data_IF_547278866853
#
_entry.id   IF_547278866853
#
_cell.length_a   1.000
_cell.length_b   1.000
_cell.length_c   1.000
_cell.angle_alpha   90.00
_cell.angle_beta   90.00
_cell.angle_gamma   90.00
#
_symmetry.space_group_name_H-M   'P 1'
#
loop_
_entity.id
_entity.type
_entity.pdbx_description
1 polymer ?
#
# COMPACT_ATOMS: atom_id res chain seq x y z
N UNK A 1 4.66 0.80 26.38
CA UNK A 1 4.47 0.14 25.41
C UNK A 1 3.48 0.26 24.59
N UNK A 2 3.65 0.47 23.21
CA UNK A 2 1.83 0.29 22.42
C UNK A 2 2.02 -1.70 22.52
N UNK A 3 1.00 -2.22 23.37
CA UNK A 3 1.05 -3.66 23.18
C UNK A 3 0.34 -3.80 21.86
N UNK A 4 0.74 -4.60 21.31
CA UNK A 4 0.31 -4.46 19.47
C UNK A 4 -0.27 -6.24 19.81
N UNK A 5 -0.16 -6.81 20.67
CA UNK A 5 -0.80 -7.95 20.96
C UNK A 5 -2.47 -8.10 20.70
N UNK A 6 -2.88 -8.03 19.55
CA UNK A 6 -4.17 -7.71 19.33
C UNK A 6 -4.59 -7.21 17.71
N UNK A 7 -3.73 -6.85 17.08
CA UNK A 7 -4.01 -6.47 16.12
C UNK A 7 -3.99 -7.53 15.10
N UNK A 8 -5.19 -8.17 15.06
CA UNK A 8 -5.17 -8.98 13.18
C UNK A 8 -4.51 -8.42 12.21
N UNK A 9 -4.10 -9.17 11.34
CA UNK A 9 -3.45 -8.69 10.04
C UNK A 9 -4.23 -9.15 9.15
N UNK A 10 -4.57 -7.17 8.73
CA UNK A 10 -5.57 -7.12 7.95
C UNK A 10 -4.70 -6.27 6.67
N UNK A 11 -5.86 -6.25 5.79
CA UNK A 11 -4.86 -5.44 4.31
C UNK A 11 -4.50 -3.88 4.69
N UNK A 12 -3.67 -3.32 4.57
CA UNK A 12 -3.40 -1.69 4.81
C UNK A 12 -4.85 -1.03 3.89
N UNK A 13 -4.91 0.31 4.93
CA UNK A 13 -6.11 0.50 4.28
C UNK A 13 -6.27 1.45 2.72
N UNK A 14 -4.74 1.82 1.94
CA UNK A 14 -4.34 2.14 0.92
C UNK A 14 -4.64 0.76 0.00
N UNK A 15 -4.09 -0.31 0.48
CA UNK A 15 -3.86 -1.37 -0.44
C UNK A 15 -5.29 -1.64 -0.71
N UNK A 16 -6.34 -1.31 0.03
CA UNK A 16 -7.72 -2.33 -0.22
C UNK A 16 -8.47 -1.23 -1.49
N UNK A 17 -7.95 -0.16 -1.68
CA UNK A 17 -8.51 0.65 -3.06
C UNK A 17 -7.63 0.22 -4.24
N UNK A 18 -6.37 -0.19 -4.26
CA UNK A 18 -5.59 -1.06 -5.42
C UNK A 18 -6.36 -2.75 -5.55
N UNK A 19 -7.07 -3.56 -4.44
CA UNK A 19 -7.94 -4.13 -4.69
C UNK A 19 -9.02 -4.26 -5.33
N UNK A 20 -9.93 -3.35 -4.94
CA UNK A 20 -10.67 -2.70 -5.16
C UNK A 20 -10.55 -2.26 -6.71
N UNK A 21 -9.44 -1.90 -7.30
CA UNK A 21 -9.47 -0.99 -8.70
C UNK A 21 -9.01 -2.15 -9.61
N UNK A 22 -8.58 -3.68 -9.02
CA UNK A 22 -7.65 -4.57 -9.49
C UNK A 22 -9.69 -5.49 -10.03
N UNK A 23 -10.26 -5.73 -9.02
CA UNK A 23 -11.65 -6.14 -9.33
C UNK A 23 -12.17 -5.46 -10.69
N UNK A 24 -12.49 -4.20 -10.39
CA UNK A 24 -13.17 -3.23 -11.14
C UNK A 24 -12.61 -3.70 -12.79
N UNK A 25 -11.63 -3.61 -12.38
CA UNK A 25 -11.49 -3.70 -14.20
C UNK A 25 -11.16 -5.01 -15.06
N UNK A 26 -11.25 -6.17 -13.50
CA UNK A 26 -10.96 -7.48 -13.93
C UNK A 26 -13.03 -7.61 -14.43
N UNK A 27 -13.77 -6.90 -13.79
CA UNK A 27 -15.26 -6.79 -14.11
C UNK A 27 -15.66 -6.22 -15.57
N UNK A 28 -14.98 -5.68 -15.97
CA UNK A 28 -15.06 -4.84 -17.53
C UNK A 28 -14.77 -5.60 -18.63
N UNK A 29 -13.99 -7.05 -17.85
CA UNK A 29 -13.07 -7.48 -19.40
C UNK A 29 -12.25 -8.88 -18.52
N UNK A 30 -13.93 -9.71 -18.34
CA UNK A 30 -13.56 -10.50 -17.17
C UNK A 30 -12.76 -12.12 -18.02
N UNK A 31 -12.58 -12.28 -19.05
CA UNK A 31 -11.75 -12.97 -19.69
C UNK A 31 -10.10 -12.24 -20.16
N UNK A 32 -9.84 -10.91 -19.98
CA UNK A 32 -8.56 -10.27 -20.38
C UNK A 32 -7.85 -10.23 -18.93
N UNK A 33 -8.13 -10.34 -17.69
CA UNK A 33 -7.93 -9.74 -16.40
C UNK A 33 -7.44 -11.26 -15.33
N UNK A 34 -6.31 -11.65 -15.26
CA UNK A 34 -6.61 -12.55 -13.97
C UNK A 34 -5.35 -11.51 -13.16
N UNK A 35 -6.07 -12.02 -11.53
CA UNK A 35 -5.43 -11.04 -10.01
C UNK A 35 -5.12 -11.84 -9.33
N UNK A 36 -3.70 -11.61 -9.16
CA UNK A 36 -2.57 -11.96 -8.57
C UNK A 36 -2.38 -11.14 -7.54
N UNK A 37 -3.08 -11.27 -5.80
CA UNK A 37 -2.87 -10.53 -4.59
C UNK A 37 -1.00 -11.01 -4.39
N UNK A 38 -0.19 -10.37 -3.89
CA UNK A 38 0.98 -10.43 -3.25
C UNK A 38 1.75 -9.77 -2.51
N UNK A 39 1.45 -10.70 -1.19
CA UNK A 39 2.25 -10.04 0.17
C UNK A 39 3.43 -10.64 0.44
N UNK A 40 4.68 -9.89 1.44
CA UNK A 40 5.59 -10.09 2.20
C UNK A 40 5.17 -9.86 3.66
N UNK A 41 5.45 -10.91 4.16
CA UNK A 41 5.18 -10.60 5.79
C UNK A 41 5.10 -12.26 6.87
N UNK A 42 4.72 -12.33 8.15
CA UNK A 42 4.91 -13.69 8.61
C UNK A 42 3.86 -14.33 8.20
N UNK A 43 3.57 -15.22 8.57
CA UNK A 43 2.25 -16.19 8.44
C UNK A 43 0.63 -15.53 8.62
N UNK A 44 1.19 -15.07 9.40
CA UNK A 44 0.04 -14.12 10.04
C UNK A 44 -0.60 -13.04 8.83
N UNK A 45 0.14 -12.90 7.56
CA UNK A 45 -0.16 -11.94 6.73
C UNK A 45 -1.29 -12.78 5.67
N UNK A 46 -1.55 -13.84 5.67
CA UNK A 46 -2.28 -14.75 5.05
C UNK A 46 -4.09 -14.12 5.04
N UNK A 47 -3.93 -14.16 6.26
CA UNK A 47 -5.00 -13.53 6.57
C UNK A 47 -5.60 -12.29 5.87
N UNK A 48 -4.24 -11.42 5.74
CA UNK A 48 -4.83 -10.22 4.43
C UNK A 48 -4.96 -10.64 2.99
N UNK A 49 -4.33 -11.49 2.45
CA UNK A 49 -4.43 -12.37 1.10
C UNK A 49 -5.62 -13.30 1.21
N UNK A 50 -6.40 -14.10 2.08
CA UNK A 50 -8.11 -14.42 2.16
C UNK A 50 -8.80 -13.04 2.27
N UNK A 51 -8.71 -11.99 2.47
CA UNK A 51 -9.32 -10.76 2.97
C UNK A 51 -8.84 -10.21 1.26
N UNK A 52 -8.55 -10.32 0.54
CA UNK A 52 -8.92 -9.96 -0.78
C UNK A 52 -8.78 -10.74 -1.60
N UNK A 53 -8.71 -12.33 -1.57
CA UNK A 53 -9.28 -13.31 -2.52
C UNK A 53 -10.52 -13.35 -2.04
N UNK A 54 -11.42 -13.08 -0.92
CA UNK A 54 -12.74 -12.83 -1.01
C UNK A 54 -13.57 -11.64 -1.35
N UNK A 55 -12.60 -10.68 -1.65
CA UNK A 55 -12.90 -9.86 -2.58
C UNK A 55 -12.91 -9.81 -4.29
N UNK A 56 -12.28 -10.78 -4.47
CA UNK A 56 -12.37 -11.07 -5.78
C UNK A 56 -11.05 -11.37 -6.79
N UNK A 57 -9.80 -11.21 -6.21
CA UNK A 57 -8.62 -11.54 -6.38
C UNK A 57 -8.50 -13.08 -6.46
N UNK A 58 -7.87 -13.68 -7.50
CA UNK A 58 -7.80 -14.81 -8.14
C UNK A 58 -7.09 -15.67 -7.34
N UNK A 59 -5.34 -15.50 -7.17
CA UNK A 59 -4.88 -16.12 -6.65
C UNK A 59 -3.89 -15.41 -5.89
N UNK A 60 -3.77 -16.13 -4.57
CA UNK A 60 -2.50 -15.96 -3.53
C UNK A 60 -1.15 -15.89 -2.99
N UNK A 61 -0.61 -14.98 -3.09
CA UNK A 61 0.99 -15.58 -3.17
C UNK A 61 0.97 -14.75 -1.91
N UNK A 62 2.01 -15.70 -0.64
CA UNK A 62 2.83 -15.02 0.34
C UNK A 62 4.49 -15.21 0.40
N UNK A 63 5.18 -14.18 0.30
CA UNK A 63 6.67 -14.23 0.49
C UNK A 63 6.83 -14.66 2.01
N UNK A 64 7.43 -15.43 2.51
CA UNK A 64 7.67 -16.16 4.29
C UNK A 64 8.84 -16.58 4.02
N UNK A 65 9.38 -16.17 5.10
CA UNK A 65 11.15 -16.66 5.46
C UNK A 65 11.47 -15.50 6.58
N UNK A 66 12.77 -16.63 6.93
CA UNK A 66 13.49 -15.67 7.96
C UNK A 66 14.15 -14.48 7.52
N UNK A 67 14.61 -14.96 6.07
CA UNK A 67 15.75 -14.23 5.31
C UNK A 67 14.95 -12.71 4.87
N UNK A 68 13.20 -12.48 4.55
CA UNK A 68 12.68 -11.34 4.56
C UNK A 68 12.89 -10.49 6.14
N UNK A 69 13.52 -11.15 6.89
CA UNK A 69 12.89 -10.49 8.63
C UNK A 69 13.94 -9.21 8.41
N UNK A 70 13.18 -7.44 9.48
CA UNK A 70 14.05 -6.54 9.35
C UNK A 70 14.05 -6.03 8.09
N UNK A 71 13.53 -6.56 6.66
CA UNK A 71 13.66 -5.53 5.36
C UNK A 71 13.42 -4.20 5.76
N UNK A 72 13.86 -3.38 5.18
CA UNK A 72 13.49 -1.67 4.86
C UNK A 72 12.92 -1.54 3.22
N UNK A 73 12.90 -0.57 2.85
CA UNK A 73 11.87 -0.32 1.94
C UNK A 73 12.83 -0.95 0.84
N UNK A 74 13.96 -0.64 0.46
CA UNK A 74 14.64 -1.33 -0.16
C UNK A 74 14.78 -2.58 -0.99
N UNK A 75 14.71 -3.74 0.40
CA UNK A 75 14.63 -4.72 0.62
C UNK A 75 13.63 -5.53 0.57
N UNK A 76 12.20 -4.43 0.70
CA UNK A 76 11.20 -5.08 0.68
C UNK A 76 10.71 -4.97 -0.71
N UNK A 77 11.12 -3.88 -1.43
CA UNK A 77 10.77 -3.64 -2.71
C UNK A 77 11.40 -4.70 -3.91
N UNK A 78 12.61 -5.45 -3.59
CA UNK A 78 13.64 -6.22 -4.42
C UNK A 78 12.56 -7.66 -3.75
N UNK A 79 12.74 -7.78 -3.00
CA UNK A 79 11.28 -8.98 -2.31
C UNK A 79 10.46 -9.21 -3.19
N UNK A 80 9.55 -8.66 -3.70
CA UNK A 80 8.42 -8.07 -3.82
C UNK A 80 8.64 -8.32 -5.72
N UNK A 81 9.39 -7.82 -6.60
CA UNK A 81 9.66 -7.74 -7.73
C UNK A 81 10.19 -9.18 -8.15
N UNK A 82 11.23 -10.04 -7.33
CA UNK A 82 11.58 -11.49 -7.77
C UNK A 82 10.28 -12.62 -7.10
N UNK A 83 9.60 -12.08 -6.07
CA UNK A 83 8.24 -12.77 -6.10
C UNK A 83 7.08 -12.69 -7.27
N UNK A 84 6.75 -10.98 -7.73
CA UNK A 84 6.03 -11.13 -8.83
C UNK A 84 6.72 -11.87 -10.35
N UNK A 85 7.91 -11.79 -10.29
CA UNK A 85 8.90 -12.60 -11.72
C UNK A 85 8.70 -14.10 -11.72
N UNK A 86 7.96 -14.43 -10.72
CA UNK A 86 7.61 -16.14 -10.86
C UNK A 86 6.38 -16.05 -11.57
N UNK A 87 5.78 -14.74 -11.48
CA UNK A 87 4.45 -15.44 -12.21
C UNK A 87 4.34 -15.41 -13.84
N UNK A 88 5.46 -15.05 -14.07
CA UNK A 88 5.74 -14.45 -15.66
C UNK A 88 5.74 -13.41 -16.14
N UNK A 89 4.22 -13.22 -16.86
CA UNK A 89 3.56 -11.78 -17.88
C UNK A 89 3.26 -11.21 -16.91
N UNK A 90 3.72 -9.71 -16.25
CA UNK A 90 2.55 -8.73 -15.85
C UNK A 90 2.68 -7.60 -16.31
N UNK A 91 1.05 -7.17 -16.66
CA UNK A 91 0.56 -6.39 -17.21
C UNK A 91 0.42 -4.98 -16.31
N UNK A 92 0.17 -5.29 -15.74
CA UNK A 92 -0.02 -3.75 -14.28
C UNK A 92 0.17 -4.27 -12.92
N UNK A 93 0.94 -3.67 -12.23
CA UNK A 93 0.80 -3.71 -10.77
C UNK A 93 0.63 -2.43 -10.01
N UNK A 94 -0.49 -2.76 -8.92
CA UNK A 94 -1.38 -1.74 -8.05
C UNK A 94 -1.21 -2.08 -6.86
N UNK A 95 -0.91 -1.02 -6.34
CA UNK A 95 -0.66 -0.68 -4.45
C UNK A 95 -1.14 0.64 -4.01
N UNK A 96 -1.47 0.57 -2.81
CA UNK A 96 -1.91 1.81 -2.25
C UNK A 96 -0.55 2.90 -2.47
N UNK A 97 -1.00 4.08 -2.35
CA UNK A 97 0.64 5.66 -2.05
C UNK A 97 1.04 5.34 -0.83
N UNK A 98 0.92 4.80 0.36
CA UNK A 98 1.90 4.29 1.63
C UNK A 98 1.39 3.44 2.37
N UNK A 99 1.84 2.81 2.98
CA UNK A 99 1.64 1.75 4.57
C UNK A 99 1.42 2.50 5.42
N UNK A 100 0.43 2.14 6.02
CA UNK A 100 0.31 3.26 7.67
C UNK A 100 0.83 2.75 8.69
N UNK A 101 1.95 1.72 8.76
CA UNK A 101 2.67 1.22 9.69
C UNK A 101 4.33 2.50 9.67
N UNK A 102 5.01 1.93 8.23
CA UNK A 102 5.61 2.49 7.92
C UNK A 102 5.82 3.94 7.43
N UNK A 103 4.34 4.27 6.48
CA UNK A 103 4.28 6.00 6.28
C UNK A 103 5.34 6.68 5.10
N UNK A 104 6.34 5.53 4.98
CA UNK A 104 7.32 5.77 3.61
C UNK A 104 6.91 6.30 2.68
N UNK A 105 5.43 5.83 1.91
CA UNK A 105 5.69 5.94 0.26
C UNK A 105 6.58 5.33 -0.58
N UNK A 106 7.45 4.59 -0.36
CA UNK A 106 8.73 4.47 -1.04
C UNK A 106 8.88 2.96 -1.78
N UNK A 107 7.97 1.82 -1.47
CA UNK A 107 8.25 0.57 -1.83
C UNK A 107 7.77 0.53 -3.66
N UNK A 108 6.03 0.93 -3.68
CA UNK A 108 5.39 1.43 -4.72
C UNK A 108 7.04 1.95 -5.93
N UNK A 109 7.22 2.87 -5.76
CA UNK A 109 8.19 3.44 -6.86
C UNK A 109 9.08 2.77 -6.49
N UNK A 110 9.72 2.61 -5.84
CA UNK A 110 11.05 1.36 -5.88
C UNK A 110 11.13 0.05 -6.34
N UNK A 111 9.91 -0.37 -6.44
CA UNK A 111 9.47 -1.78 -7.18
C UNK A 111 9.27 -1.24 -8.91
N UNK A 112 8.43 -0.17 -9.44
CA UNK A 112 8.49 0.51 -10.48
C UNK A 112 10.26 0.18 -11.21
N UNK A 113 10.91 1.00 -10.47
CA UNK A 113 12.45 1.31 -11.03
C UNK A 113 13.19 0.34 -11.20
N UNK A 114 13.55 -0.97 -9.89
CA UNK A 114 14.07 -2.08 -10.08
C UNK A 114 13.71 -2.73 -11.27
N UNK A 115 12.14 -3.16 -11.64
CA UNK A 115 11.43 -3.93 -12.53
C UNK A 115 11.63 -3.27 -13.95
N UNK A 116 11.88 -1.77 -14.02
CA UNK A 116 12.39 -0.94 -14.98
C UNK A 116 11.15 -0.52 -15.91
N UNK A 117 9.93 -0.26 -15.32
CA UNK A 117 9.00 -0.04 -15.60
C UNK A 117 8.13 0.81 -15.56
N UNK A 118 7.23 2.17 -16.09
CA UNK A 118 6.68 3.39 -15.98
C UNK A 118 5.68 3.04 -14.39
N UNK A 119 5.93 4.28 -13.89
CA UNK A 119 5.42 4.20 -12.62
C UNK A 119 4.42 5.87 -12.64
N UNK A 120 3.26 5.76 -11.83
CA UNK A 120 2.14 6.57 -11.74
C UNK A 120 2.26 6.23 -10.02
N UNK A 121 2.31 7.78 -9.44
CA UNK A 121 1.88 8.04 -8.18
C UNK A 121 0.67 8.69 -8.34
N UNK A 122 0.56 8.50 -6.86
CA UNK A 122 -1.37 9.51 -6.12
C UNK A 122 -2.50 9.75 -7.46
N UNK A 123 -2.42 8.37 -7.61
CA UNK A 123 -3.85 8.07 -8.86
C UNK A 123 -5.01 8.08 -7.97
N UNK A 124 -5.53 8.85 -8.34
CA UNK A 124 -7.38 9.28 -7.96
C UNK A 124 -7.95 8.47 -8.84
N UNK A 125 -7.61 8.46 -10.15
CA UNK A 125 -8.70 7.70 -11.22
C UNK A 125 -7.80 6.47 -12.53
N UNK A 126 -8.33 6.02 -12.37
CA UNK A 126 -7.31 4.98 -13.26
C UNK A 126 -8.81 4.12 -14.24
N UNK A 127 -8.28 4.42 -15.47
CA UNK A 127 -9.08 3.93 -17.11
C UNK A 127 -8.27 2.85 -17.91
N UNK A 128 -8.67 2.07 -18.40
CA UNK A 128 -8.35 1.11 -18.73
C UNK A 128 -8.49 1.30 -20.21
N UNK A 129 -8.00 2.10 -20.86
CA UNK A 129 -8.90 2.38 -22.80
C UNK A 129 -8.50 1.04 -23.40
N UNK A 130 -8.30 -0.19 -23.34
CA UNK A 130 -8.15 -1.65 -24.23
C UNK A 130 -6.95 -1.53 -24.89
N UNK A 131 -6.10 -2.57 -24.74
CA UNK A 131 -4.89 -2.55 -25.70
C UNK A 131 -4.14 -2.15 -24.56
N UNK A 132 -2.54 -1.69 -24.86
CA UNK A 132 -1.20 -1.41 -24.36
C UNK A 132 -1.21 -0.33 -23.57
N UNK A 133 -2.08 0.40 -23.17
CA UNK A 133 -1.78 1.19 -22.01
C UNK A 133 -3.44 1.63 -21.28
N UNK A 134 -2.74 2.23 -19.92
CA UNK A 134 -4.11 3.02 -19.20
C UNK A 134 -3.78 4.73 -18.75
N UNK A 135 -5.24 5.50 -18.61
CA UNK A 135 -5.24 6.63 -18.31
C UNK A 135 -5.45 7.24 -17.21
N UNK A 136 -4.90 7.77 -16.41
CA UNK A 136 -4.28 7.66 -14.84
C UNK A 136 -4.81 9.52 -14.51
N UNK A 137 -5.74 10.29 -13.41
CA UNK A 137 -5.41 11.28 -13.22
C UNK A 137 -5.05 11.50 -12.18
N UNK A 138 -3.67 11.92 -11.72
CA UNK A 138 -2.81 11.95 -10.74
C UNK A 138 -2.95 13.45 -9.76
N UNK A 139 -3.17 13.05 -8.28
CA UNK A 139 -3.45 14.37 -7.65
C UNK A 139 -1.99 15.20 -7.61
N UNK A 140 -1.61 16.65 -7.77
CA UNK A 140 -0.78 17.46 -7.72
C UNK A 140 -0.47 18.54 -6.66
N UNK A 141 0.44 18.98 -6.40
CA UNK A 141 0.05 20.41 -5.69
C UNK A 141 -1.10 21.34 -6.52
N UNK A 142 -1.75 22.20 -6.30
CA UNK A 142 -2.85 23.08 -6.69
C UNK A 142 -3.52 21.89 -7.65
N UNK A 143 -3.35 20.57 -7.90
CA UNK A 143 -4.26 20.24 -9.04
C UNK A 143 -4.50 18.47 -9.34
N UNK A 144 -4.94 18.57 -10.35
CA UNK A 144 -5.20 17.01 -11.32
C UNK A 144 -4.64 17.30 -12.05
N UNK A 145 -3.47 15.92 -12.43
CA UNK A 145 -2.71 16.56 -14.13
C UNK A 145 -3.42 14.31 -14.73
N UNK A 146 -3.81 14.54 -16.09
CA UNK A 146 -4.75 13.28 -16.75
C UNK A 146 -3.08 13.07 -17.79
N UNK A 147 -2.76 11.61 -17.13
CA UNK A 147 -1.64 11.20 -18.28
C UNK A 147 -2.01 9.64 -18.43
N UNK A 148 -1.21 9.51 -20.24
CA UNK A 148 -1.63 8.30 -20.73
C UNK A 148 -0.38 7.34 -20.53
N UNK A 149 -0.04 5.87 -19.83
CA UNK A 149 1.11 5.61 -19.70
C UNK A 149 1.05 4.02 -20.46
N UNK A 150 1.70 3.88 -21.40
CA UNK A 150 2.08 2.42 -21.78
C UNK A 150 2.19 0.88 -20.48
N UNK A 151 1.47 0.08 -21.04
CA UNK A 151 1.80 -1.01 -20.17
C UNK A 151 2.98 -2.15 -20.84
N UNK A 152 3.68 -2.48 -19.70
CA UNK A 152 3.52 -2.92 -18.25
C UNK A 152 4.04 -1.74 -17.57
N UNK A 153 3.16 -1.21 -16.82
CA UNK A 153 3.24 -0.35 -15.37
C UNK A 153 2.92 -0.25 -13.71
N UNK A 154 3.55 0.67 -12.85
CA UNK A 154 3.01 0.39 -11.88
C UNK A 154 2.16 1.61 -11.24
N UNK A 155 1.25 1.35 -10.81
CA UNK A 155 0.65 2.53 -9.96
C UNK A 155 0.18 2.46 -8.77
N UNK A 156 0.49 3.54 -8.20
CA UNK A 156 0.30 3.78 -6.37
C UNK A 156 -1.16 4.47 -6.50
N UNK A 157 -2.26 4.04 -5.92
CA UNK A 157 -3.11 4.65 -5.63
C UNK A 157 -3.50 5.43 -4.58
N UNK A 158 -4.42 6.30 -4.52
CA UNK A 158 -4.83 7.45 -3.34
C UNK A 158 -6.28 6.47 -3.40
N UNK A 159 -7.02 7.18 -1.43
CA UNK A 159 -8.04 6.58 -1.09
C UNK A 159 -9.04 6.94 -2.06
N UNK A 160 -8.92 8.42 -2.99
CA UNK A 160 -10.08 8.98 -4.07
C UNK A 160 -10.21 8.20 -5.42
N UNK A 161 -9.71 7.13 -5.18
CA UNK A 161 -9.85 6.17 -6.52
C UNK A 161 -11.12 5.39 -6.51
N UNK A 162 -11.67 4.58 -5.14
CA UNK A 162 -12.76 4.32 -4.91
C UNK A 162 -12.85 3.66 -3.56
N UNK A 163 -14.05 3.53 -3.27
CA UNK A 163 -14.87 3.06 -1.92
C UNK A 163 -14.63 1.26 -2.46
N UNK A 164 -13.70 0.78 -1.47
CA UNK A 164 -13.68 -0.75 -1.68
C UNK A 164 -15.19 -1.48 -1.56
N UNK A 165 -14.93 -2.33 -1.82
CA UNK A 165 -16.39 -3.27 -1.37
C UNK A 165 -16.36 -4.01 -0.33
N UNK A 166 -16.89 -4.89 -0.11
CA UNK A 166 -17.02 -5.49 1.64
C UNK A 166 -17.35 -6.99 0.61
N UNK A 167 -16.17 -8.03 1.47
CA UNK A 167 -17.07 -9.08 0.66
C UNK A 167 -18.34 -10.05 0.66
N UNK A 168 -18.08 -11.15 -0.19
CA UNK A 168 -19.49 -11.52 0.00
C UNK A 168 -19.34 -12.98 0.36
N UNK A 169 -20.18 -13.46 1.23
CA UNK A 169 -20.39 -14.92 1.97
C UNK A 169 -19.61 -16.18 1.25
N UNK A 170 -20.04 -16.18 -0.21
CA UNK A 170 -19.29 -17.21 -1.27
C UNK A 170 -17.82 -16.66 -1.01
N UNK A 171 -18.06 -15.54 -1.40
CA UNK A 171 -16.09 -15.20 -1.34
C UNK A 171 -15.39 -15.50 -0.49
N UNK A 172 -16.01 -15.44 1.00
CA UNK A 172 -15.08 -15.74 2.06
C UNK A 172 -15.10 -17.22 2.22
N UNK A 173 -16.11 -18.18 1.63
CA UNK A 173 -15.93 -19.58 1.80
C UNK A 173 -14.83 -20.00 0.38
N UNK A 174 -14.83 -19.19 -0.60
CA UNK A 174 -13.64 -19.52 -1.46
C UNK A 174 -12.09 -18.95 -1.08
N UNK A 175 -12.26 -17.71 -0.74
CA UNK A 175 -11.23 -17.44 -0.04
C UNK A 175 -10.63 -18.22 0.94
N UNK A 176 -11.15 -19.04 2.03
CA UNK A 176 -11.19 -19.64 2.68
C UNK A 176 -10.25 -21.20 2.16
N UNK A 177 -10.86 -21.48 0.91
CA UNK A 177 -10.72 -23.16 0.67
C UNK A 177 -9.30 -22.60 -0.31
N UNK A 178 -9.10 -21.84 -0.67
CA UNK A 178 -8.23 -21.23 -1.36
C UNK A 178 -6.58 -21.98 -1.48
N UNK A 179 -5.92 -22.34 -2.11
CA UNK A 179 -4.46 -22.53 -1.85
C UNK A 179 -3.56 -21.03 -2.07
N UNK A 180 -2.65 -20.89 -0.87
CA UNK A 180 -1.84 -19.79 -0.80
C UNK A 180 -0.30 -20.06 -1.25
N UNK A 181 -0.05 -19.61 -1.97
CA UNK A 181 1.69 -19.94 -2.65
C UNK A 181 2.56 -19.39 -1.72
N UNK A 182 2.97 -20.01 -0.81
CA UNK A 182 4.05 -19.15 0.07
C UNK A 182 5.64 -20.00 -0.64
N UNK A 183 5.97 -18.86 -0.62
CA UNK A 183 7.20 -19.00 -1.29
C UNK A 183 8.45 -18.52 -0.08
N UNK A 184 9.51 -18.72 -0.15
CA UNK A 184 10.82 -18.16 0.58
C UNK A 184 11.81 -17.47 -0.52
N UNK A 185 12.69 -17.06 -0.13
CA UNK A 185 13.97 -16.24 -1.11
C UNK A 185 14.80 -17.23 -2.02
N UNK A 186 14.61 -18.16 -1.75
CA UNK A 186 14.92 -19.84 -2.65
C UNK A 186 13.98 -19.78 -3.88
N UNK A 187 12.77 -19.91 -3.72
CA UNK A 187 12.08 -20.49 -4.10
C UNK A 187 11.58 -19.40 -5.11
N UNK A 188 11.56 -17.67 -5.33
CA UNK A 188 11.47 -16.56 -5.99
C UNK A 188 13.16 -16.17 -7.01
N UNK A 189 13.79 -17.45 -6.55
CA UNK A 189 15.50 -17.10 -7.45
C UNK A 189 16.24 -15.57 -6.84
N UNK A 190 15.82 -15.41 -5.24
CA UNK A 190 16.40 -14.08 -4.94
C UNK A 190 18.08 -14.12 -4.36
N UNK A 191 18.88 -13.56 -4.47
CA UNK A 191 20.04 -12.92 -3.74
C UNK A 191 19.41 -12.73 -2.30
N UNK A 192 19.91 -14.18 -1.46
CA UNK A 192 19.55 -13.77 -0.08
C UNK A 192 20.18 -12.49 0.50
N UNK A 193 21.34 -12.13 -0.17
CA UNK A 193 21.91 -11.04 0.55
C UNK A 193 21.63 -9.66 0.48
N UNK A 194 20.33 -9.96 -0.28
CA UNK A 194 19.74 -8.64 -0.82
C UNK A 194 18.31 -8.34 -0.10
N UNK A 195 17.93 -9.59 0.69
CA UNK A 195 16.77 -9.43 1.46
C UNK A 195 16.71 -9.44 2.92
N UNK A 196 15.99 -9.04 3.74
CA UNK A 196 15.92 -8.73 4.91
C UNK A 196 16.52 -7.64 5.43
N UNK A 197 17.12 -7.70 6.76
CA UNK A 197 17.95 -6.86 7.25
C UNK A 197 19.40 -6.85 7.11
N UNK A 198 20.20 -7.74 5.97
CA UNK A 198 20.95 -8.01 5.58
C UNK A 198 20.85 -7.50 3.87
N UNK A 199 20.00 -7.00 3.52
CA UNK A 199 20.07 -6.27 2.43
C UNK A 199 19.87 -4.89 2.41
N UNK A 200 19.24 -4.47 3.54
CA UNK A 200 18.33 -3.19 4.30
C UNK A 200 19.68 -2.41 3.89
N UNK A 201 19.68 -1.15 3.06
CA UNK A 201 20.60 -0.11 3.50
C UNK A 201 20.72 0.80 4.58
N UNK A 202 19.26 0.74 5.11
CA UNK A 202 18.34 1.67 6.53
C UNK A 202 18.62 0.81 7.29
N UNK A 203 18.53 1.45 8.86
CA UNK A 203 18.29 0.16 9.83
C UNK A 203 17.99 1.56 10.97
N UNK A 204 16.97 1.29 11.72
CA UNK A 204 16.15 1.65 12.79
C UNK A 204 16.89 1.42 14.07
N UNK A 205 17.62 2.91 14.53
CA UNK A 205 18.59 2.39 15.60
C UNK A 205 17.48 2.57 17.23
N UNK A 206 16.42 3.65 17.08
CA UNK A 206 15.97 3.73 17.82
C UNK A 206 14.76 4.23 17.40
N UNK A 207 13.58 4.01 18.01
CA UNK A 207 11.79 4.30 18.14
C UNK A 207 11.64 4.81 19.67
N UNK A 208 11.20 6.19 19.53
CA UNK A 208 11.14 7.27 20.95
C UNK A 208 9.76 7.31 20.45
N UNK A 209 8.55 7.18 21.66
CA UNK A 209 7.20 7.75 21.71
C UNK A 209 7.28 9.19 22.27
N UNK A 210 6.97 9.85 21.26
CA UNK A 210 6.39 11.02 21.97
C UNK A 210 5.05 11.12 22.77
N UNK A 211 5.64 11.96 23.79
CA UNK A 211 4.57 12.06 24.83
C UNK A 211 3.88 13.64 25.21
N UNK A 212 2.86 13.70 24.43
CA UNK A 212 2.59 14.75 23.96
C UNK A 212 1.81 15.61 25.43
N UNK A 213 1.88 16.40 25.93
CA UNK A 213 1.59 17.12 26.98
C UNK A 213 0.48 18.17 26.86
N UNK A 214 -0.19 18.51 25.86
CA UNK A 214 -0.86 20.06 25.71
C UNK A 214 -1.88 20.37 26.97
N UNK A 215 -1.25 21.39 27.13
CA UNK A 215 -2.13 22.63 27.86
C UNK A 215 -2.84 22.86 26.79
N UNK A 216 -4.62 22.46 26.93
CA UNK A 216 -5.59 23.11 26.56
C UNK A 216 -5.85 23.63 26.99
N UNK A 217 -6.30 25.17 26.30
CA UNK A 217 -6.87 26.27 27.25
C UNK A 217 -8.67 26.40 26.13
N UNK A 218 -9.44 26.76 26.40
CA UNK A 218 -10.81 27.39 26.12
C UNK A 218 -11.34 27.78 26.09
N UNK A 219 -11.46 28.95 24.48
CA UNK A 219 -11.59 30.11 24.35
C UNK A 219 -13.02 30.31 23.79
N UNK A 220 -13.33 31.24 24.51
CA UNK A 220 -14.95 31.89 23.96
C UNK A 220 -15.26 32.98 23.18
N UNK A 221 -14.35 32.97 21.92
CA UNK A 221 -15.03 33.83 20.85
C UNK A 221 -16.12 34.75 20.58
N UNK A 222 -17.58 33.92 21.37
CA UNK A 222 -18.71 34.56 20.69
C UNK A 222 -18.72 35.41 22.18
N UNK A 223 -17.94 35.76 22.86
CA UNK A 223 -18.20 36.98 24.42
C UNK A 223 -16.74 37.86 23.91
N UNK A 224 -15.93 37.24 23.05
CA UNK A 224 -14.54 38.42 23.37
C UNK A 224 -14.16 38.98 21.98
N UNK A 225 -14.75 38.10 21.19
CA UNK A 225 -15.03 38.82 20.01
C UNK A 225 -13.49 38.09 18.82
N UNK A 226 -13.98 38.09 17.55
CA UNK A 226 -12.99 37.31 16.45
C UNK A 226 -11.37 37.65 16.36
N UNK A 227 -11.00 38.91 16.29
CA UNK A 227 -9.80 39.74 16.82
C UNK A 227 -9.18 38.92 17.50
N UNK A 228 -9.62 39.03 19.15
CA UNK A 228 -9.05 38.29 20.30
C UNK A 228 -8.92 37.02 20.16
N UNK A 229 -9.82 36.12 19.51
CA UNK A 229 -9.62 34.82 19.21
C UNK A 229 -7.89 34.67 18.10
N UNK A 230 -8.00 35.21 17.43
CA UNK A 230 -6.47 35.16 16.79
C UNK A 230 -5.78 35.71 17.38
N UNK A 231 -5.99 36.70 17.94
CA UNK A 231 -4.10 37.29 18.68
C UNK A 231 -3.73 36.42 19.77
N UNK A 232 -5.22 35.72 20.35
CA UNK A 232 -4.85 34.41 21.06
C UNK A 232 -4.34 33.20 20.91
N UNK A 233 -4.90 33.04 19.53
CA UNK A 233 -3.95 31.88 18.90
C UNK A 233 -2.57 32.21 18.55
N UNK A 234 -2.28 33.56 18.03
CA UNK A 234 -0.77 33.74 17.76
C UNK A 234 -0.05 33.77 18.65
N UNK A 235 -0.33 34.08 19.91
CA UNK A 235 0.36 34.55 20.94
C UNK A 235 0.76 32.67 21.44
N UNK A 236 -0.33 31.95 21.45
CA UNK A 236 -0.92 30.49 21.79
C UNK A 236 0.17 29.33 21.11
N UNK A 237 0.31 29.92 19.65
CA UNK A 237 1.64 29.54 18.79
C UNK A 237 2.81 29.66 18.50
N UNK A 238 3.06 31.11 18.71
CA UNK A 238 3.99 31.65 18.78
C UNK A 238 4.99 31.76 20.44
N UNK A 239 4.30 31.61 21.19
CA UNK A 239 4.88 30.84 22.61
C UNK A 239 5.12 29.43 23.04
N UNK A 240 5.15 28.31 22.28
CA UNK A 240 5.59 27.28 21.97
C UNK A 240 7.75 27.50 21.63
N UNK A 241 8.28 28.05 22.50
CA UNK A 241 9.64 28.03 22.36
C UNK A 241 10.58 27.12 23.78
#
# INVERSE_FOLDING_TARGET
TMIRTGSDAAINPLDLHAVEEAVRLKELAPEEFAITVLSMGPPQAQSAIREALSMGCDEGILLCGREFAGADTWATAYALVQGMLTLGSIDLVLCGERATDGETGQVGPMVAALWGKPLLTYVSKLTWERGDRVVADRAIEGGTETVACPLPAVACVLRELNDPRLPTLRGKIQAHEADIKILNGEAIDADLSLLGLTGSPTRVVKVIYPSFQRNAELFHAAHEGLDAALDHMDVALRGAS
#
